data_IF_011603842550
#
_entry.id   IF_011603842550
#
_cell.length_a   1.000
_cell.length_b   1.000
_cell.length_c   1.000
_cell.angle_alpha   90.00
_cell.angle_beta   90.00
_cell.angle_gamma   90.00
#
_symmetry.space_group_name_H-M   'P 1'
#
loop_
_entity.id
_entity.type
_entity.pdbx_description
1 polymer ?
#
# COMPACT_ATOMS: atom_id res chain seq x y z
N UNK A 1 -0.77 -13.78 -43.07
CA UNK A 1 -0.78 -12.21 -42.75
C UNK A 1 -0.94 -12.04 -41.22
N UNK A 2 -0.22 -10.87 -40.63
CA UNK A 2 -1.01 -10.73 -39.48
C UNK A 2 -2.04 -9.52 -39.73
N UNK A 3 -3.26 -9.73 -39.77
CA UNK A 3 -4.99 -9.15 -39.42
C UNK A 3 -4.36 -7.86 -38.30
N UNK A 4 -4.63 -6.74 -39.20
CA UNK A 4 -4.78 -5.45 -38.02
C UNK A 4 -5.95 -5.57 -37.21
N UNK A 5 -5.83 -5.08 -35.80
CA UNK A 5 -6.87 -5.76 -34.81
C UNK A 5 -7.34 -4.00 -34.20
N UNK A 6 -8.29 -3.72 -33.98
CA UNK A 6 -8.97 -2.42 -33.33
C UNK A 6 -8.68 -2.61 -31.85
N UNK A 7 -8.15 -1.62 -31.19
CA UNK A 7 -7.94 -1.64 -29.81
C UNK A 7 -9.11 -1.14 -29.20
N UNK A 8 -9.39 -2.17 -28.11
CA UNK A 8 -10.89 -1.88 -27.18
C UNK A 8 -10.98 -0.57 -26.39
N UNK A 9 -10.20 0.02 -26.28
CA UNK A 9 -9.70 1.58 -25.05
C UNK A 9 -9.84 2.06 -26.32
N UNK A 10 -8.79 2.61 -27.16
CA UNK A 10 -9.23 3.80 -27.73
C UNK A 10 -9.57 3.89 -29.47
N UNK A 11 -10.06 2.35 -29.83
CA UNK A 11 -10.61 2.47 -31.31
C UNK A 11 -9.60 2.48 -32.26
N UNK A 12 -8.54 2.97 -31.93
CA UNK A 12 -7.19 2.94 -33.25
C UNK A 12 -6.55 1.33 -33.63
N UNK A 13 -7.07 1.31 -35.30
CA UNK A 13 -6.27 -0.52 -35.99
C UNK A 13 -4.72 0.23 -34.82
N UNK A 14 -4.01 -1.61 -34.96
CA UNK A 14 -2.88 -1.97 -34.32
C UNK A 14 -2.45 -3.42 -34.35
N UNK A 15 -1.29 -3.80 -34.37
CA UNK A 15 -1.24 -5.15 -35.40
C UNK A 15 -0.30 -5.72 -33.59
N UNK A 16 -1.05 -6.80 -33.38
CA UNK A 16 -0.92 -7.58 -32.20
C UNK A 16 0.66 -8.02 -32.52
N UNK A 17 1.12 -8.23 -31.16
CA UNK A 17 2.35 -8.75 -30.56
C UNK A 17 2.04 -9.91 -31.41
N UNK A 18 3.87 -10.45 -31.94
CA UNK A 18 3.65 -12.19 -32.23
C UNK A 18 3.79 -13.16 -31.35
N UNK A 19 4.18 -12.69 -29.88
CA UNK A 19 4.01 -13.91 -29.20
C UNK A 19 2.20 -13.10 -28.49
N UNK A 20 1.18 -12.63 -28.31
CA UNK A 20 0.32 -12.34 -27.84
C UNK A 20 -0.68 -12.52 -29.13
N UNK A 21 -0.62 -12.83 -30.23
CA UNK A 21 -1.92 -13.02 -30.89
C UNK A 21 -3.37 -12.41 -30.95
N UNK A 22 -3.55 -12.76 -29.39
CA UNK A 22 -5.30 -12.41 -28.58
C UNK A 22 -4.82 -11.34 -27.99
N UNK A 23 -4.24 -10.62 -28.21
CA UNK A 23 -3.99 -9.15 -27.60
C UNK A 23 -5.15 -7.86 -28.31
N UNK A 24 -6.13 -7.73 -27.61
CA UNK A 24 -7.01 -6.67 -27.43
C UNK A 24 -7.30 -5.42 -27.28
N UNK A 25 -5.85 -5.02 -27.00
CA UNK A 25 -5.29 -3.61 -26.43
C UNK A 25 -4.02 -3.13 -27.15
N UNK A 26 -3.99 -1.96 -27.69
CA UNK A 26 -2.86 -2.10 -28.72
C UNK A 26 -1.20 -1.37 -27.71
N UNK A 27 -0.43 -1.38 -27.57
CA UNK A 27 1.43 -1.28 -27.26
C UNK A 27 0.98 0.31 -26.65
N UNK A 28 0.44 1.26 -26.70
CA UNK A 28 0.30 2.50 -25.94
C UNK A 28 0.39 2.69 -24.70
N UNK A 29 1.05 3.51 -24.05
CA UNK A 29 1.17 3.65 -22.54
C UNK A 29 -0.17 3.34 -21.67
N UNK A 30 -1.01 4.81 -22.01
CA UNK A 30 -2.49 5.18 -22.00
C UNK A 30 -3.06 4.05 -22.11
N UNK A 31 -3.44 3.22 -22.51
CA UNK A 31 -4.30 1.80 -23.41
C UNK A 31 -3.58 0.62 -22.46
N UNK A 32 -2.36 0.35 -22.31
CA UNK A 32 -1.71 -0.43 -21.34
C UNK A 32 -2.09 0.17 -20.06
N UNK A 33 -2.77 1.44 -19.47
CA UNK A 33 -2.28 1.83 -17.97
C UNK A 33 -3.85 1.20 -17.82
N UNK A 34 -4.67 1.68 -18.75
CA UNK A 34 -6.10 1.73 -18.83
C UNK A 34 -6.67 -0.02 -18.52
N UNK A 35 -5.94 -0.62 -19.03
CA UNK A 35 -6.46 -2.46 -18.99
C UNK A 35 -5.52 -2.71 -17.64
N UNK A 36 -4.56 -2.26 -17.59
CA UNK A 36 -4.15 -2.49 -16.36
C UNK A 36 -5.31 -2.64 -14.74
N UNK A 37 -5.47 -0.90 -15.12
CA UNK A 37 -6.74 -0.77 -14.01
C UNK A 37 -7.86 -1.63 -14.34
N UNK A 38 -8.39 -1.90 -15.46
CA UNK A 38 -9.56 -2.59 -15.66
C UNK A 38 -9.71 -3.84 -15.07
N UNK A 39 -8.33 -4.76 -15.19
CA UNK A 39 -7.96 -5.93 -14.84
C UNK A 39 -8.23 -6.03 -13.45
N UNK A 40 -7.18 -4.92 -12.76
CA UNK A 40 -7.24 -5.04 -11.26
C UNK A 40 -8.41 -4.81 -10.61
N UNK A 41 -9.26 -4.18 -11.89
CA UNK A 41 -11.36 -3.68 -10.95
C UNK A 41 -11.98 -5.29 -11.13
N UNK A 42 -11.88 -5.56 -12.21
CA UNK A 42 -12.27 -7.19 -12.08
C UNK A 42 -12.10 -8.31 -11.33
N UNK A 43 -10.37 -8.64 -11.27
CA UNK A 43 -9.81 -9.32 -10.39
C UNK A 43 -10.17 -9.09 -8.89
N UNK A 44 -10.40 -7.88 -8.53
CA UNK A 44 -10.41 -7.11 -6.77
C UNK A 44 -12.68 -7.55 -6.89
N UNK A 45 -13.21 -7.62 -8.68
CA UNK A 45 -14.53 -7.65 -8.22
C UNK A 45 -14.69 -9.64 -7.88
N UNK A 46 -13.84 -10.52 -8.57
CA UNK A 46 -13.81 -11.86 -8.28
C UNK A 46 -13.36 -12.32 -7.22
N UNK A 47 -12.33 -11.81 -6.70
CA UNK A 47 -11.48 -11.56 -5.24
C UNK A 47 -11.92 -10.79 -4.12
N UNK A 48 -13.13 -10.60 -3.45
CA UNK A 48 -13.88 -10.07 -2.55
C UNK A 48 -12.87 -10.22 -1.17
N UNK A 49 -12.33 -11.60 -1.20
CA UNK A 49 -11.79 -11.81 -0.05
C UNK A 49 -10.51 -11.68 0.59
N UNK A 50 -9.83 -11.86 -0.98
CA UNK A 50 -8.34 -11.98 -0.84
C UNK A 50 -7.78 -11.01 0.09
N UNK A 51 -8.47 -9.63 -0.19
CA UNK A 51 -7.68 -8.56 1.17
C UNK A 51 -8.77 -8.45 2.69
N UNK A 52 -9.59 -9.21 2.39
CA UNK A 52 -10.15 -9.52 3.93
C UNK A 52 -9.59 -10.91 4.92
N UNK A 53 -8.57 -10.63 4.66
CA UNK A 53 -7.86 -11.99 5.46
C UNK A 53 -6.99 -10.53 6.83
N UNK A 54 -7.40 -9.67 6.30
CA UNK A 54 -7.25 -8.23 7.06
C UNK A 54 -8.33 -8.35 8.41
N UNK A 55 -9.45 -8.87 8.35
CA UNK A 55 -10.94 -8.87 8.69
C UNK A 55 -10.96 -9.90 9.71
N UNK A 56 -10.82 -10.55 9.29
CA UNK A 56 -10.39 -11.86 10.71
C UNK A 56 -8.86 -12.14 11.06
N UNK A 57 -8.90 -10.86 11.99
CA UNK A 57 -8.24 -10.41 13.03
C UNK A 57 -8.78 -10.68 14.45
N UNK A 58 -8.46 -11.86 14.44
CA UNK A 58 -8.97 -13.04 15.53
C UNK A 58 -7.69 -12.82 16.90
N UNK A 59 -7.82 -12.64 17.54
CA UNK A 59 -7.41 -12.25 18.50
C UNK A 59 -5.92 -13.06 18.66
N UNK A 60 -6.05 -14.91 18.49
CA UNK A 60 -5.28 -15.32 18.22
C UNK A 60 -4.45 -15.05 16.75
N UNK A 61 -4.56 -14.40 15.80
CA UNK A 61 -3.57 -13.91 14.83
C UNK A 61 -2.66 -13.02 15.07
N UNK A 62 -3.36 -12.26 15.45
CA UNK A 62 -2.67 -10.84 16.21
C UNK A 62 -1.13 -11.54 17.46
N UNK A 63 -1.60 -12.23 18.19
CA UNK A 63 -0.78 -13.31 19.03
C UNK A 63 0.28 -13.86 18.80
N UNK A 64 0.19 -14.44 16.94
CA UNK A 64 0.64 -15.41 16.61
C UNK A 64 1.92 -14.74 15.97
N UNK A 65 1.66 -13.40 15.18
CA UNK A 65 2.18 -11.98 14.83
C UNK A 65 2.97 -11.95 15.56
N UNK A 66 2.68 -11.31 16.68
CA UNK A 66 3.42 -10.63 17.84
C UNK A 66 4.63 -11.88 18.53
N UNK A 67 3.93 -13.26 18.25
CA UNK A 67 4.90 -14.17 18.91
C UNK A 67 6.33 -14.07 17.97
N UNK A 68 5.60 -14.48 16.78
CA UNK A 68 6.55 -14.65 15.17
C UNK A 68 7.65 -13.49 15.47
N UNK A 69 7.20 -12.17 15.37
CA UNK A 69 8.18 -11.22 15.72
C UNK A 69 9.13 -10.84 16.86
N UNK A 70 8.35 -11.86 18.28
CA UNK A 70 9.36 -11.68 19.04
C UNK A 70 10.42 -12.49 19.03
N UNK A 71 10.19 -13.98 18.48
CA UNK A 71 11.12 -15.25 18.12
C UNK A 71 12.00 -14.31 17.58
N UNK A 72 11.60 -13.61 15.87
CA UNK A 72 12.49 -13.30 15.10
C UNK A 72 13.70 -12.27 15.70
N UNK A 73 12.98 -11.03 16.19
CA UNK A 73 13.83 -10.61 17.05
C UNK A 73 14.61 -11.03 18.35
N UNK A 74 14.26 -11.92 18.51
CA UNK A 74 15.41 -13.16 19.99
C UNK A 74 16.63 -13.32 19.07
N UNK A 75 16.06 -14.04 17.74
CA UNK A 75 17.67 -14.38 16.62
C UNK A 75 18.23 -13.67 15.99
N UNK A 76 17.81 -12.62 15.83
CA UNK A 76 18.52 -11.44 14.98
C UNK A 76 18.81 -10.19 15.70
N UNK A 77 19.12 -10.68 17.33
CA UNK A 77 19.57 -9.33 18.14
C UNK A 77 20.90 -8.60 17.58
N UNK A 78 21.96 -9.26 17.09
CA UNK A 78 22.84 -8.07 16.07
C UNK A 78 22.83 -7.74 14.82
N UNK A 79 22.08 -8.25 13.84
CA UNK A 79 21.63 -7.52 12.71
C UNK A 79 20.66 -5.99 13.33
N UNK A 80 19.66 -6.76 14.58
CA UNK A 80 19.12 -5.38 14.88
C UNK A 80 19.72 -4.39 15.81
N UNK A 81 20.79 -4.81 16.07
CA UNK A 81 21.94 -3.45 16.91
C UNK A 81 22.99 -2.89 16.00
N UNK A 82 23.30 -3.91 14.29
CA UNK A 82 23.81 -3.08 13.15
C UNK A 82 22.94 -1.56 12.96
N UNK A 83 21.79 -2.66 12.41
CA UNK A 83 20.48 -1.65 11.96
C UNK A 83 20.44 -0.46 12.95
N UNK A 84 20.59 -0.36 13.85
CA UNK A 84 19.77 0.87 14.78
C UNK A 84 21.30 1.53 15.07
N UNK A 85 22.12 0.87 15.08
CA UNK A 85 23.65 1.95 14.59
C UNK A 85 23.86 2.35 13.90
N UNK A 86 23.95 2.26 12.29
CA UNK A 86 23.39 2.41 10.84
C UNK A 86 22.61 3.67 10.56
N UNK A 87 21.88 3.30 11.31
CA UNK A 87 20.20 4.38 11.00
C UNK A 87 19.79 4.97 12.17
N UNK A 88 20.77 5.29 13.26
CA UNK A 88 20.72 6.22 14.13
C UNK A 88 20.20 7.32 14.15
N UNK A 89 20.84 7.96 13.19
CA UNK A 89 20.78 9.96 13.12
C UNK A 89 19.44 9.78 12.14
N UNK A 90 18.86 9.13 11.34
CA UNK A 90 17.88 8.93 10.92
C UNK A 90 16.42 9.03 11.87
N UNK A 91 16.40 7.90 12.40
CA UNK A 91 15.82 7.83 13.37
C UNK A 91 15.63 8.99 14.28
N UNK A 92 16.73 9.64 14.75
CA UNK A 92 17.20 10.69 15.74
C UNK A 92 16.09 11.89 14.80
N UNK A 93 15.99 12.27 14.02
CA UNK A 93 15.11 13.26 12.93
C UNK A 93 13.90 12.97 12.79
N UNK A 94 13.72 11.55 12.40
CA UNK A 94 12.12 10.94 12.50
C UNK A 94 11.73 11.18 14.02
N UNK A 95 12.06 10.61 14.74
CA UNK A 95 11.43 10.98 16.63
C UNK A 95 11.54 12.83 16.28
N UNK A 96 12.03 12.98 16.55
CA UNK A 96 11.98 14.75 16.52
C UNK A 96 10.87 15.47 15.75
N UNK A 97 10.85 14.90 14.50
CA UNK A 97 9.42 15.30 13.41
C UNK A 97 8.27 14.83 14.22
N UNK A 98 8.72 13.49 14.49
CA UNK A 98 7.40 12.81 15.15
C UNK A 98 6.46 13.35 16.43
N UNK A 99 7.51 13.83 17.47
CA UNK A 99 7.08 14.67 18.36
C UNK A 99 6.83 15.91 18.70
N UNK A 100 6.94 16.40 17.57
CA UNK A 100 6.65 17.68 17.08
C UNK A 100 5.30 17.95 16.93
N UNK A 101 5.28 16.85 15.57
CA UNK A 101 4.02 16.40 15.35
C UNK A 101 3.01 15.98 16.43
N UNK A 102 3.04 15.27 17.51
CA UNK A 102 2.47 14.50 18.48
C UNK A 102 2.44 16.30 19.49
N UNK A 103 2.91 16.65 19.45
CA UNK A 103 1.96 18.16 20.78
C UNK A 103 1.99 19.15 20.26
N UNK A 104 1.84 19.14 18.87
CA UNK A 104 0.82 20.13 17.69
C UNK A 104 -0.70 19.73 18.19
N UNK A 105 -0.64 18.27 17.67
CA UNK A 105 -1.99 17.92 17.90
C UNK A 105 -2.84 17.85 19.46
N UNK A 106 -1.76 17.45 20.46
CA UNK A 106 -2.54 17.37 21.57
C UNK A 106 -2.37 18.97 22.21
N UNK A 107 -2.11 19.90 21.44
CA UNK A 107 -1.98 21.19 21.90
C UNK A 107 -3.26 21.51 21.22
N UNK A 108 -3.59 21.02 19.65
CA UNK A 108 -4.75 21.67 19.25
C UNK A 108 -5.94 20.96 20.37
N UNK A 109 -5.67 19.33 20.40
CA UNK A 109 -6.85 18.87 21.10
C UNK A 109 -7.32 19.72 22.50
N UNK A 110 -6.25 20.08 22.89
CA UNK A 110 -6.54 21.10 24.17
C UNK A 110 -7.33 22.48 24.07
N UNK A 111 -6.74 23.21 22.74
CA UNK A 111 -7.81 24.36 22.42
C UNK A 111 -8.86 23.71 22.49
N UNK A 112 -9.20 22.70 21.80
CA UNK A 112 -10.66 22.40 21.32
C UNK A 112 -11.81 22.02 22.31
N UNK A 113 -10.98 21.51 23.06
CA UNK A 113 -11.32 21.06 24.74
C UNK A 113 -11.61 22.19 25.21
N UNK A 114 -11.19 23.39 25.68
CA UNK A 114 -10.81 24.60 26.57
C UNK A 114 -12.04 25.82 25.52
N UNK A 115 -12.26 25.75 24.04
CA UNK A 115 -13.19 26.09 23.69
C UNK A 115 -14.86 25.52 23.96
N UNK A 116 -14.74 24.12 23.88
CA UNK A 116 -15.99 23.75 23.89
C UNK A 116 -16.73 23.47 25.09
N UNK A 117 -15.37 24.40 25.92
CA UNK A 117 -16.12 24.34 27.60
C UNK A 117 -16.49 26.02 27.99
N UNK A 118 -16.14 26.81 27.15
CA UNK A 118 -16.61 28.28 27.18
C UNK A 118 -17.98 29.14 26.73
N UNK A 119 -18.51 27.88 25.57
CA UNK A 119 -19.63 27.88 25.30
C UNK A 119 -21.03 27.19 26.19
N UNK A 120 -20.90 26.30 27.39
CA UNK A 120 -21.55 26.04 27.74
C UNK A 120 -22.03 26.83 29.54
#
# INVERSE_FOLDING_TARGET
>A
MITGKICSVCGKEFIPNKYRPNQTVCSSLECQYKRQLDNMKEWRGRNTDYFKCRESKDASWKATCRERAKRWREMHKEYLSLYRQEHKDLHRVYMREYMRKYRKKSRGKKIDEAETQQEQ
#
